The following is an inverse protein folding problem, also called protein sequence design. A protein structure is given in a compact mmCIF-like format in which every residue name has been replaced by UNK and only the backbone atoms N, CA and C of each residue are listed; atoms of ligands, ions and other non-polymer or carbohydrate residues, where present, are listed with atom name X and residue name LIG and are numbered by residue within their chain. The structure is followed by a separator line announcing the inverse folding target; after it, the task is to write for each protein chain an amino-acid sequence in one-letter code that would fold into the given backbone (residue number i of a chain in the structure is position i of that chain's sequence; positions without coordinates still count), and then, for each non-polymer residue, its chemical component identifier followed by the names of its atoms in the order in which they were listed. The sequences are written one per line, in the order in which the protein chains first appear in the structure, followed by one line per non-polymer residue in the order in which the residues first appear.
data_IF_246713542238
#
_entry.id   IF_246713542238
#
_cell.length_a   1.000
_cell.length_b   1.000
_cell.length_c   1.000
_cell.angle_alpha   90.00
_cell.angle_beta   90.00
_cell.angle_gamma   90.00
#
_symmetry.space_group_name_H-M   'P 1'
#
loop_
_entity.id
_entity.type
_entity.pdbx_description
1 polymer ?
#
# COMPACT_ATOMS: atom_id res chain seq x y z
N UNK A 1 -19.15 -24.54 -22.99
CA UNK A 1 -17.98 -24.30 -23.86
C UNK A 1 -18.78 -22.40 -24.34
N UNK A 2 -18.29 -21.14 -23.99
CA UNK A 2 -18.99 -20.14 -24.04
C UNK A 2 -17.81 -19.04 -24.16
N UNK A 3 -18.40 -18.91 -26.07
CA UNK A 3 -17.13 -17.88 -26.57
C UNK A 3 -16.84 -16.67 -25.53
N UNK A 4 -15.92 -16.23 -25.33
CA UNK A 4 -15.28 -14.69 -25.12
C UNK A 4 -15.81 -13.87 -26.32
N UNK A 5 -17.24 -13.45 -26.30
CA UNK A 5 -17.24 -12.28 -27.03
C UNK A 5 -16.51 -10.84 -26.82
N UNK A 6 -15.61 -10.77 -28.22
CA UNK A 6 -15.02 -9.49 -28.02
C UNK A 6 -16.37 -8.34 -28.31
N UNK A 7 -16.47 -7.40 -27.18
CA UNK A 7 -17.17 -5.96 -27.52
C UNK A 7 -16.87 -5.36 -26.19
N UNK A 8 -17.02 -4.12 -26.75
CA UNK A 8 -16.92 -3.32 -27.76
C UNK A 8 -15.55 -2.43 -26.80
N UNK A 9 -14.83 -1.30 -27.66
CA UNK A 9 -14.44 0.45 -27.60
C UNK A 9 -15.41 0.79 -26.29
N UNK A 10 -15.12 0.04 -25.04
CA UNK A 10 -15.55 1.64 -23.91
C UNK A 10 -14.62 2.53 -23.66
N UNK A 11 -15.62 3.58 -23.42
CA UNK A 11 -14.96 4.88 -23.31
C UNK A 11 -13.97 4.72 -22.34
N UNK A 12 -14.17 3.99 -21.39
CA UNK A 12 -12.96 3.86 -20.86
C UNK A 12 -11.75 3.51 -20.79
N UNK A 13 -11.50 3.17 -22.22
CA UNK A 13 -9.91 2.93 -22.67
C UNK A 13 -9.20 4.21 -23.26
N UNK A 14 -9.84 5.39 -23.19
CA UNK A 14 -9.30 6.46 -23.62
C UNK A 14 -8.90 7.89 -22.35
N UNK A 15 -9.84 8.10 -21.62
CA UNK A 15 -9.46 8.84 -20.69
C UNK A 15 -8.45 9.05 -19.89
N UNK A 16 -7.77 10.06 -20.52
CA UNK A 16 -6.43 10.28 -19.79
C UNK A 16 -6.54 10.74 -18.57
N UNK A 17 -5.45 9.92 -17.89
CA UNK A 17 -5.23 9.95 -16.17
C UNK A 17 -5.05 11.49 -15.97
N UNK A 18 -5.97 12.10 -15.40
CA UNK A 18 -6.09 13.54 -14.70
C UNK A 18 -6.86 13.01 -13.05
N UNK A 19 -5.61 12.73 -12.62
CA UNK A 19 -5.98 12.80 -11.14
C UNK A 19 -4.40 12.93 -10.40
N UNK A 20 -2.78 13.43 -10.63
CA UNK A 20 -1.94 13.09 -10.18
C UNK A 20 -1.43 11.60 -10.59
N UNK A 21 -0.79 12.11 -11.87
CA UNK A 21 -0.09 10.47 -12.52
C UNK A 21 1.49 10.60 -11.92
N UNK A 22 1.73 9.69 -10.69
CA UNK A 22 3.06 9.60 -10.15
C UNK A 22 3.91 8.68 -10.13
N UNK A 23 2.93 7.23 -10.60
CA UNK A 23 3.83 6.00 -10.59
C UNK A 23 4.64 5.97 -11.87
N UNK A 24 3.75 6.17 -13.22
CA UNK A 24 3.97 6.35 -14.70
C UNK A 24 4.06 4.81 -15.39
N UNK A 25 3.12 3.30 -14.36
CA UNK A 25 3.44 2.58 -14.41
C UNK A 25 1.68 2.13 -14.69
N UNK A 26 1.28 1.00 -15.94
CA UNK A 26 0.40 -0.10 -16.14
C UNK A 26 -0.14 -0.89 -14.97
N UNK A 27 -1.42 -1.26 -15.23
CA UNK A 27 -1.63 -2.03 -14.64
C UNK A 27 -0.60 -3.43 -14.26
N UNK A 28 0.07 -3.85 -15.63
CA UNK A 28 0.36 -4.94 -15.96
C UNK A 28 2.12 -5.06 -15.27
N UNK A 29 2.49 -3.78 -15.58
CA UNK A 29 3.68 -3.11 -14.89
C UNK A 29 3.74 -3.29 -13.10
N UNK A 30 2.66 -2.91 -12.78
CA UNK A 30 2.58 -2.73 -10.97
C UNK A 30 2.32 -4.52 -10.73
N UNK A 31 1.29 -5.07 -11.66
CA UNK A 31 1.73 -6.50 -11.09
C UNK A 31 2.75 -7.62 -11.62
N UNK A 32 3.79 -6.95 -12.41
CA UNK A 32 5.17 -7.31 -12.36
C UNK A 32 5.97 -7.22 -11.56
N UNK A 33 5.97 -5.61 -10.90
CA UNK A 33 6.91 -5.25 -9.95
C UNK A 33 6.36 -5.95 -8.58
N UNK A 34 5.30 -6.24 -8.05
CA UNK A 34 4.66 -7.05 -7.30
C UNK A 34 5.29 -8.42 -7.14
N UNK A 35 5.17 -9.34 -8.82
CA UNK A 35 5.66 -10.40 -8.54
C UNK A 35 7.20 -10.60 -8.41
N UNK A 36 8.14 -9.57 -9.27
CA UNK A 36 9.57 -9.32 -8.52
C UNK A 36 9.84 -9.37 -7.33
N UNK A 37 8.85 -8.73 -6.61
CA UNK A 37 9.03 -8.36 -4.87
C UNK A 37 8.88 -9.63 -4.21
N UNK A 38 7.66 -10.28 -4.61
CA UNK A 38 7.56 -11.65 -3.87
C UNK A 38 8.80 -12.72 -4.37
N UNK A 39 9.47 -12.52 -4.99
CA UNK A 39 10.75 -13.43 -5.34
C UNK A 39 12.09 -12.96 -4.48
N UNK A 40 12.26 -11.86 -4.41
CA UNK A 40 13.19 -10.97 -3.36
C UNK A 40 12.85 -9.66 -3.69
N UNK A 41 12.41 -8.81 -2.89
CA UNK A 41 12.36 -7.40 -2.51
C UNK A 41 13.95 -6.49 -3.37
N UNK A 42 14.52 -7.05 -2.61
CA UNK A 42 15.84 -6.39 -2.24
C UNK A 42 16.84 -6.56 -3.94
N UNK A 43 16.78 -7.56 -4.61
CA UNK A 43 17.33 -8.09 -5.35
C UNK A 43 16.17 -8.25 -6.86
N UNK A 44 14.95 -8.28 -7.29
CA UNK A 44 14.02 -8.60 -8.11
C UNK A 44 13.40 -6.96 -7.74
N UNK A 45 12.40 -6.89 -6.44
CA UNK A 45 11.76 -5.83 -6.97
C UNK A 45 12.44 -5.02 -6.87
N UNK A 46 13.18 -4.26 -6.43
CA UNK A 46 14.41 -3.20 -6.02
C UNK A 46 15.50 -3.01 -7.69
N UNK A 47 15.61 -4.12 -8.09
CA UNK A 47 16.10 -4.55 -9.41
C UNK A 47 15.22 -4.02 -10.86
N UNK A 48 14.20 -4.43 -10.65
CA UNK A 48 13.13 -3.95 -11.84
C UNK A 48 12.84 -2.64 -11.80
N UNK A 49 12.39 -1.40 -10.46
CA UNK A 49 13.05 -0.47 -10.54
C UNK A 49 14.19 0.53 -10.58
N UNK A 50 15.09 -0.30 -11.14
CA UNK A 50 16.24 0.24 -11.21
C UNK A 50 16.64 -0.02 -12.76
N UNK A 51 16.03 -0.73 -13.30
CA UNK A 51 15.58 -1.21 -14.64
C UNK A 51 14.98 -0.08 -15.49
N UNK A 52 13.60 -0.21 -14.81
CA UNK A 52 12.48 0.44 -15.17
C UNK A 52 12.94 2.40 -15.13
N UNK A 53 13.19 2.48 -14.27
CA UNK A 53 13.41 4.18 -13.77
C UNK A 53 15.10 4.97 -13.98
N UNK A 54 15.79 3.88 -14.01
CA UNK A 54 17.59 4.22 -14.68
C UNK A 54 17.61 4.95 -13.17
N UNK A 55 18.61 5.99 -13.58
CA UNK A 55 18.77 6.45 -12.50
C UNK A 55 17.66 7.30 -10.99
N UNK A 56 16.48 7.52 -11.49
CA UNK A 56 15.52 8.28 -11.04
C UNK A 56 14.83 7.41 -10.19
N UNK A 57 15.09 6.02 -10.06
CA UNK A 57 14.49 4.73 -9.08
C UNK A 57 14.69 4.90 -8.00
N UNK A 58 15.15 5.99 -7.44
CA UNK A 58 15.13 6.53 -5.92
C UNK A 58 13.97 7.38 -5.28
N UNK A 59 12.79 7.99 -6.70
CA UNK A 59 12.10 8.19 -6.37
C UNK A 59 10.61 7.73 -6.69
N UNK A 60 10.98 6.60 -6.63
CA UNK A 60 9.73 5.73 -6.98
C UNK A 60 9.71 4.36 -5.95
N UNK A 61 10.32 4.83 -4.82
CA UNK A 61 10.77 3.46 -3.85
C UNK A 61 9.37 3.70 -3.15
N UNK A 62 8.33 4.54 -3.25
CA UNK A 62 6.61 4.04 -2.81
C UNK A 62 6.26 2.93 -3.34
N UNK A 63 6.92 2.46 -4.52
CA UNK A 63 5.88 1.58 -5.42
C UNK A 63 6.89 0.48 -4.91
N UNK A 64 7.67 -0.04 -4.29
CA UNK A 64 8.39 -0.92 -3.73
C UNK A 64 7.63 -1.52 -2.53
N UNK A 65 7.15 -0.34 -1.42
CA UNK A 65 6.44 0.02 -0.25
C UNK A 65 5.12 -1.09 -0.33
N UNK A 66 4.57 -0.25 -1.68
CA UNK A 66 2.94 -1.11 -2.12
C UNK A 66 3.21 -2.21 -2.52
N UNK A 67 4.12 -2.59 -3.10
CA UNK A 67 3.98 -3.88 -3.83
C UNK A 67 4.40 -5.06 -2.67
N UNK A 68 5.00 -4.74 -1.50
CA UNK A 68 5.80 -5.65 -0.64
C UNK A 68 4.44 -5.89 0.55
N UNK A 69 3.62 -4.55 0.56
CA UNK A 69 2.66 -4.87 1.02
C UNK A 69 1.39 -5.57 0.53
N UNK A 70 1.59 -5.85 -0.86
CA UNK A 70 0.92 -6.02 -1.76
C UNK A 70 0.62 -7.72 -1.63
N UNK A 71 2.11 -8.10 -1.65
CA UNK A 71 2.50 -9.56 -2.10
C UNK A 71 2.28 -10.32 -0.58
N UNK A 72 2.83 -9.43 0.21
CA UNK A 72 2.19 -9.81 1.88
C UNK A 72 0.53 -10.85 1.86
N UNK A 73 0.22 -9.92 1.31
CA UNK A 73 -1.11 -9.89 1.34
C UNK A 73 -1.67 -11.08 0.27
N UNK A 74 -1.38 -11.07 -0.83
CA UNK A 74 -1.70 -12.09 -1.59
C UNK A 74 -1.21 -13.12 -0.94
N UNK A 75 0.40 -13.44 -0.08
CA UNK A 75 0.99 -14.78 0.30
C UNK A 75 -0.54 -14.81 1.66
N UNK A 76 -0.46 -14.04 2.10
CA UNK A 76 -1.83 -14.39 3.11
C UNK A 76 -3.37 -14.53 2.55
N UNK A 77 -3.24 -14.72 1.26
CA UNK A 77 -4.58 -14.84 0.79
C UNK A 77 -5.72 -14.09 0.88
N UNK A 78 -5.44 -12.68 1.49
CA UNK A 78 -5.64 -11.12 1.72
C UNK A 78 -6.03 -10.54 0.02
N UNK A 79 -7.23 -10.13 -0.10
CA UNK A 79 -7.74 -9.19 -1.32
C UNK A 79 -7.53 -7.89 -0.81
N UNK A 80 -6.73 -7.24 -2.04
CA UNK A 80 -5.90 -6.33 -2.79
C UNK A 80 -6.27 -5.24 -3.65
N UNK A 81 -6.44 -4.45 -3.20
CA UNK A 81 -7.21 -3.40 -4.39
C UNK A 81 -6.09 -2.06 -4.04
N UNK A 82 -5.54 -1.86 -5.44
CA UNK A 82 -4.51 -0.99 -5.49
C UNK A 82 -5.33 0.46 -5.71
N UNK A 83 -4.46 1.56 -5.25
CA UNK A 83 -4.87 2.82 -5.46
C UNK A 83 -5.86 3.48 -6.06
N UNK A 84 -5.49 3.23 -7.98
CA UNK A 84 -6.53 3.54 -9.15
C UNK A 84 -7.75 2.46 -8.92
N UNK A 85 -8.25 1.69 -8.38
CA UNK A 85 -9.42 0.79 -8.29
C UNK A 85 -9.54 1.05 -7.44
N UNK A 86 -9.45 2.02 -5.91
CA UNK A 86 -9.93 2.24 -5.06
C UNK A 86 -10.94 3.47 -5.11
N UNK A 87 -10.65 4.30 -6.37
CA UNK A 87 -11.32 5.51 -6.60
C UNK A 87 -12.56 4.75 -7.08
N UNK A 88 -12.62 3.43 -7.59
CA UNK A 88 -13.79 3.53 -8.56
C UNK A 88 -14.62 2.85 -7.24
N UNK A 89 -14.55 2.63 -6.19
CA UNK A 89 -14.97 2.06 -5.47
C UNK A 89 -16.56 3.10 -4.54
N UNK A 90 -17.23 2.48 -4.27
CA UNK A 90 -18.46 3.11 -3.37
C UNK A 90 -18.24 3.06 -2.25
N UNK A 91 -17.33 4.03 -1.82
CA UNK A 91 -17.12 4.05 -0.04
C UNK A 91 -17.67 4.74 0.32
N UNK A 92 -18.08 5.45 1.49
CA UNK A 92 -19.10 6.34 2.10
C UNK A 92 -17.97 7.38 2.48
N UNK A 93 -16.86 7.90 1.50
CA UNK A 93 -15.82 8.70 1.81
C UNK A 93 -15.65 9.32 0.85
N UNK A 94 -15.41 10.72 0.57
CA UNK A 94 -14.54 10.93 -0.66
C UNK A 94 -13.20 10.38 -0.94
N UNK A 95 -13.11 9.46 -2.12
CA UNK A 95 -11.97 9.23 -2.51
C UNK A 95 -10.55 9.90 -2.93
N UNK A 96 -11.35 11.29 -3.16
CA UNK A 96 -10.19 12.43 -3.71
C UNK A 96 -9.68 13.21 -2.40
N UNK A 97 -10.28 12.76 -1.55
CA UNK A 97 -9.83 13.57 -0.22
C UNK A 97 -8.92 12.48 0.42
N UNK A 98 -8.74 11.17 0.28
CA UNK A 98 -8.02 10.54 0.81
C UNK A 98 -7.33 9.99 -0.45
N UNK A 99 -5.58 10.05 -0.40
CA UNK A 99 -4.75 9.26 -1.35
C UNK A 99 -4.13 8.05 -0.78
N UNK A 100 -4.72 7.22 -0.39
CA UNK A 100 -4.08 5.82 -0.02
C UNK A 100 -3.51 5.39 -1.48
N UNK A 101 -2.73 4.36 -0.87
CA UNK A 101 -1.89 3.73 -1.98
C UNK A 101 -2.39 2.30 -1.91
N UNK A 102 -2.82 1.41 -0.98
CA UNK A 102 -3.71 0.22 -1.39
C UNK A 102 -4.70 0.36 -0.17
N UNK A 103 -5.17 -0.80 -0.69
CA UNK A 103 -6.47 -1.39 0.43
C UNK A 103 -6.38 -2.79 0.61
N UNK A 104 -6.35 -3.51 1.80
CA UNK A 104 -6.27 -4.86 2.08
C UNK A 104 -7.52 -5.29 2.60
N UNK A 105 -8.27 -6.38 2.43
CA UNK A 105 -9.12 -7.51 2.79
C UNK A 105 -8.90 -7.82 3.80
N UNK A 106 -9.68 -7.90 4.71
CA UNK A 106 -9.02 -8.61 6.17
C UNK A 106 -9.96 -9.15 6.89
N UNK A 107 -10.57 -10.36 6.46
CA UNK A 107 -11.72 -10.81 6.72
C UNK A 107 -13.27 -10.10 6.64
N UNK A 108 -13.39 -9.21 7.39
CA UNK A 108 -14.90 -8.25 7.50
C UNK A 108 -14.19 -7.06 7.58
N UNK A 109 -13.34 -6.83 8.07
CA UNK A 109 -12.60 -5.91 8.46
C UNK A 109 -11.81 -5.09 6.53
N UNK A 110 -11.55 -3.97 6.36
CA UNK A 110 -10.66 -3.60 5.33
C UNK A 110 -10.01 -1.97 6.21
N UNK A 111 -8.85 -2.28 5.66
CA UNK A 111 -7.21 -1.70 6.10
C UNK A 111 -6.95 -0.63 4.99
N UNK A 112 -7.19 0.50 4.90
CA UNK A 112 -6.33 1.68 3.71
C UNK A 112 -5.26 2.34 4.62
N UNK A 113 -4.33 1.63 2.75
CA UNK A 113 -2.95 2.28 3.67
C UNK A 113 -2.14 3.59 2.61
N UNK A 114 -1.34 4.23 3.18
CA UNK A 114 -1.01 5.19 2.57
C UNK A 114 0.84 4.81 2.96
N UNK A 115 1.41 3.93 1.80
CA UNK A 115 2.87 3.58 2.25
C UNK A 115 4.37 3.92 1.74
N UNK A 116 5.00 4.67 2.79
CA UNK A 116 5.97 5.27 2.50
C UNK A 116 6.97 4.71 2.63
N UNK A 117 8.24 4.80 2.07
CA UNK A 117 9.51 4.45 1.81
C UNK A 117 10.30 5.70 2.21
N UNK A 118 11.32 5.52 3.12
CA UNK A 118 11.90 6.44 3.99
C UNK A 118 13.82 5.60 3.84
N UNK A 119 14.76 6.66 2.98
CA UNK A 119 15.83 6.39 3.64
C UNK A 119 16.35 7.75 4.55
N UNK A 120 17.42 6.84 5.29
CA UNK A 120 18.32 8.02 6.09
C UNK A 120 18.12 9.21 6.58
N UNK A 121 17.00 9.78 6.66
CA UNK A 121 16.26 11.17 7.25
C UNK A 121 15.44 10.84 8.14
N UNK A 122 15.28 11.72 9.02
CA UNK A 122 14.18 12.74 10.16
C UNK A 122 13.47 13.24 8.49
N UNK A 123 12.66 12.51 8.14
CA UNK A 123 11.15 13.08 7.23
C UNK A 123 10.70 13.09 8.20
N UNK A 124 9.69 14.68 8.81
CA UNK A 124 8.64 14.51 9.60
C UNK A 124 7.51 13.71 8.67
N UNK A 125 7.15 12.69 9.64
CA UNK A 125 6.30 11.61 9.36
C UNK A 125 4.76 12.32 8.80
N UNK A 126 4.86 13.02 8.42
CA UNK A 126 3.88 13.55 7.75
C UNK A 126 2.81 12.92 6.33
N UNK A 127 1.69 11.98 6.92
CA UNK A 127 0.80 11.53 6.36
C UNK A 127 -0.19 11.92 5.75
N UNK A 128 -0.75 12.20 4.31
CA UNK A 128 -1.94 12.74 4.19
C UNK A 128 -3.61 12.14 4.34
N UNK A 129 -3.08 10.88 5.08
CA UNK A 129 -3.98 9.78 5.77
C UNK A 129 -4.05 10.89 7.50
N UNK A 130 -3.30 11.45 7.83
CA UNK A 130 -2.90 12.29 9.79
C UNK A 130 -4.62 12.80 9.99
N UNK A 131 -4.65 13.39 8.83
CA UNK A 131 -5.95 14.75 8.95
C UNK A 131 -7.14 13.82 9.16
N UNK A 132 -6.78 12.71 8.19
CA UNK A 132 -8.10 11.69 7.64
C UNK A 132 -8.82 11.16 8.76
N UNK A 133 -7.62 10.54 9.51
CA UNK A 133 -7.24 9.60 10.32
C UNK A 133 -7.96 10.14 11.55
N UNK A 134 -7.85 11.91 11.93
CA UNK A 134 -8.24 12.38 13.11
C UNK A 134 -9.49 12.75 12.85
N UNK A 135 -10.18 13.15 12.16
CA UNK A 135 -11.44 13.71 11.76
C UNK A 135 -12.51 12.59 11.59
N UNK A 136 -11.88 11.06 11.27
CA UNK A 136 -13.32 11.06 10.38
C UNK A 136 -12.62 8.79 11.04
N UNK A 137 -11.48 8.65 11.38
CA UNK A 137 -11.41 7.50 12.04
C UNK A 137 -12.05 6.57 12.47
N UNK A 138 -13.00 7.08 13.66
CA UNK A 138 -13.69 7.03 14.65
C UNK A 138 -15.56 6.19 14.32
N UNK A 139 -15.28 7.04 12.85
CA UNK A 139 -16.75 6.87 12.03
C UNK A 139 -16.44 5.78 11.45
N UNK A 140 -15.32 5.42 10.66
CA UNK A 140 -14.96 4.31 9.59
C UNK A 140 -14.60 3.25 10.31
N UNK A 141 -13.73 2.95 11.69
CA UNK A 141 -14.17 1.83 12.42
C UNK A 141 -15.41 1.29 12.92
N UNK A 142 -16.28 2.02 13.03
CA UNK A 142 -17.79 1.43 13.21
C UNK A 142 -18.19 0.73 11.73
N UNK A 143 -17.77 0.87 11.13
CA UNK A 143 -18.02 -0.01 9.63
C UNK A 143 -16.93 -0.91 9.00
N UNK A 144 -16.25 -1.12 9.92
CA UNK A 144 -15.16 -2.39 10.16
C UNK A 144 -14.07 -1.56 9.45
N UNK A 145 -13.99 -0.23 8.96
CA UNK A 145 -12.72 0.16 7.82
C UNK A 145 -11.51 0.81 9.12
N UNK A 146 -10.53 0.46 8.93
CA UNK A 146 -9.38 0.97 9.57
C UNK A 146 -8.46 1.98 8.42
N UNK A 147 -7.83 3.28 8.76
CA UNK A 147 -7.13 3.62 8.18
C UNK A 147 -5.76 3.54 9.20
N UNK A 148 -4.53 3.14 8.15
CA UNK A 148 -3.23 3.34 8.35
C UNK A 148 -1.96 3.46 7.58
N UNK A 149 -0.52 3.92 8.08
CA UNK A 149 0.30 4.14 7.18
C UNK A 149 1.40 3.39 7.88
N UNK A 150 2.23 3.07 6.86
CA UNK A 150 3.32 1.67 6.86
C UNK A 150 4.58 2.67 6.57
N UNK A 151 5.69 2.81 7.09
CA UNK A 151 6.75 3.36 6.97
C UNK A 151 7.83 2.42 6.96
N UNK A 152 8.27 1.89 6.06
CA UNK A 152 9.19 1.06 5.36
C UNK A 152 10.99 1.89 5.44
N UNK A 153 11.79 1.54 6.21
CA UNK A 153 13.03 2.28 6.41
C UNK A 153 14.08 1.56 6.21
N UNK A 154 14.57 2.45 4.72
CA UNK A 154 16.49 1.96 4.41
C UNK A 154 17.33 2.23 5.26
N UNK A 155 17.55 1.74 6.31
CA UNK A 155 18.67 2.09 7.06
C UNK A 155 18.24 1.75 8.83
N UNK A 156 18.90 2.67 9.87
CA UNK A 156 18.75 2.87 10.89
C UNK A 156 19.29 4.11 10.96
N UNK A 157 17.77 4.74 12.21
CA UNK A 157 17.64 5.93 12.17
C UNK A 157 17.08 6.32 13.32
N UNK A 158 16.87 7.57 14.10
CA UNK A 158 15.95 8.06 14.92
C UNK A 158 14.08 8.00 14.89
N UNK A 159 13.95 6.85 16.00
CA UNK A 159 12.51 6.52 15.87
C UNK A 159 11.43 8.02 16.76
N UNK A 160 10.87 8.72 15.61
CA UNK A 160 9.84 9.39 16.83
C UNK A 160 8.64 8.50 16.83
N UNK A 161 8.13 8.70 17.57
CA UNK A 161 7.08 8.42 18.66
C UNK A 161 5.70 8.64 17.35
N UNK A 162 5.18 7.48 16.67
CA UNK A 162 4.80 7.13 15.70
C UNK A 162 2.94 7.48 15.94
N UNK A 163 2.04 8.09 15.76
CA UNK A 163 1.12 7.91 16.29
C UNK A 163 0.03 6.15 15.93
N UNK A 164 -1.19 6.63 16.51
CA UNK A 164 -1.53 4.78 16.93
C UNK A 164 -1.95 4.11 15.18
N UNK A 165 -2.19 5.11 13.99
CA UNK A 165 -2.92 4.78 13.13
C UNK A 165 -1.76 4.73 11.78
N UNK A 166 -0.05 5.12 12.77
CA UNK A 166 1.27 4.57 11.74
C UNK A 166 2.20 3.78 12.57
N UNK A 167 2.87 2.96 11.64
CA UNK A 167 3.33 2.02 11.65
C UNK A 167 5.54 1.78 11.08
N UNK A 168 6.08 1.70 11.93
CA UNK A 168 7.32 1.11 10.88
C UNK A 168 7.42 -0.11 10.56
N UNK A 169 8.40 -0.05 9.38
CA UNK A 169 9.10 -1.56 9.29
C UNK A 169 10.24 -1.29 8.70
N UNK A 170 10.95 -2.36 9.18
CA UNK A 170 12.53 -2.06 8.50
C UNK A 170 12.80 -2.87 7.30
N UNK A 171 13.74 -1.97 6.40
CA UNK A 171 14.57 -2.80 5.09
C UNK A 171 15.57 -2.88 5.13
N UNK A 172 16.38 -3.75 6.23
CA UNK A 172 17.73 -3.77 5.86
C UNK A 172 18.32 -5.09 4.87
N UNK A 173 19.26 -4.33 3.85
CA UNK A 173 19.54 -5.08 3.09
C UNK A 173 19.76 -6.88 3.11
N UNK A 174 18.96 -7.29 2.52
CA UNK A 174 19.35 -8.96 2.93
C UNK A 174 18.34 -9.66 3.71
N UNK A 175 17.41 -9.03 4.71
CA UNK A 175 16.64 -9.36 5.19
C UNK A 175 15.64 -10.00 4.36
N UNK A 176 14.95 -11.22 4.85
CA UNK A 176 14.35 -12.41 3.54
C UNK A 176 13.04 -11.71 4.11
N UNK A 177 11.83 -12.15 3.25
CA UNK A 177 10.71 -11.97 2.94
C UNK A 177 9.69 -12.74 4.07
N UNK A 178 10.27 -14.04 4.08
CA UNK A 178 9.65 -14.20 5.47
C UNK A 178 9.39 -13.98 7.01
N UNK A 179 10.66 -12.99 7.03
CA UNK A 179 11.22 -11.96 8.62
C UNK A 179 9.90 -10.67 8.37
N UNK A 180 10.73 -9.86 6.99
CA UNK A 180 9.84 -9.04 6.81
C UNK A 180 7.99 -9.16 7.11
N UNK A 181 7.28 -9.94 6.52
CA UNK A 181 6.08 -10.80 7.16
C UNK A 181 5.36 -10.65 8.15
N UNK A 182 6.60 -11.18 9.28
CA UNK A 182 6.25 -11.46 10.35
C UNK A 182 5.45 -10.01 11.06
N UNK A 183 7.01 -9.21 10.61
CA UNK A 183 6.77 -7.46 11.27
C UNK A 183 5.37 -7.04 10.49
N UNK A 184 4.99 -6.96 9.15
CA UNK A 184 4.28 -6.58 8.31
C UNK A 184 2.62 -7.71 9.31
N UNK A 185 2.53 -8.65 9.64
CA UNK A 185 1.46 -8.96 10.26
C UNK A 185 1.19 -8.80 11.79
N UNK A 186 2.29 -8.14 12.68
CA UNK A 186 2.47 -7.30 13.69
C UNK A 186 1.88 -5.73 13.06
N UNK A 187 2.50 -5.23 12.20
CA UNK A 187 1.78 -3.41 11.70
C UNK A 187 0.00 -3.84 11.62
N UNK A 188 -0.33 -4.79 11.12
CA UNK A 188 -1.40 -5.28 10.79
C UNK A 188 -2.30 -5.44 12.19
N UNK A 189 -2.04 -6.60 12.31
CA UNK A 189 -2.34 -6.32 14.10
C UNK A 189 -2.67 -5.38 14.75
N UNK A 190 -1.80 -4.54 14.88
CA UNK A 190 -1.93 -3.03 15.50
C UNK A 190 -2.73 -2.10 14.97
N UNK A 191 -2.67 -1.64 13.53
CA UNK A 191 -3.64 -1.16 13.00
C UNK A 191 -5.48 -1.61 12.91
N UNK A 192 -5.21 -2.91 13.04
CA UNK A 192 -6.75 -3.12 13.06
C UNK A 192 -7.18 -4.02 14.47
N UNK A 193 -6.18 -3.38 15.45
CA UNK A 193 -6.59 -3.98 17.20
C UNK A 193 -7.82 -2.89 17.47
N UNK A 194 -8.88 -3.15 17.30
CA UNK A 194 -10.38 -3.03 18.29
C UNK A 194 -11.58 -4.23 17.75
N UNK A 195 -11.21 -5.50 18.23
CA UNK A 195 -12.72 -6.06 17.99
C UNK A 195 -12.63 -6.87 19.35
N UNK A 196 -11.78 -7.25 20.36
CA UNK A 196 -12.31 -8.17 21.28
C UNK A 196 -12.19 -7.60 22.91
N UNK A 197 -13.24 -6.66 23.17
CA UNK A 197 -13.66 -6.36 24.35
C UNK A 197 -15.56 -6.11 24.02
N UNK A 198 -15.93 -6.76 24.03
CA UNK A 198 -17.66 -7.41 23.96
C UNK A 198 -17.85 -7.32 25.29
N UNK A 199 -18.97 -6.54 25.62
CA UNK A 199 -19.53 -6.40 27.10
C UNK A 199 -19.57 -7.73 28.08
#
# INVERSE_FOLDING_TARGET
MGDIRRSHNHPAARDEFSGRSRSGLSFDEYVELINRTCTSWSREGLGWLRERFGPNYKGHLGLLGTALVACYATTRCHGVVLEPRFRELSIPVDPTATNPDLAVVLGDDLLILEVKVHRFESAELVSQLDDFAVNYGAFLKRWGIHLGVIHFRLGVGVREKAPPWAAEVSLAPGKKLGALFLEIDEVFKKLTRHRRKGP
#
